data_IF_870408141720
#
_entry.id   IF_870408141720
#
_cell.length_a   1.000
_cell.length_b   1.000
_cell.length_c   1.000
_cell.angle_alpha   90.00
_cell.angle_beta   90.00
_cell.angle_gamma   90.00
#
_symmetry.space_group_name_H-M   'P 1'
#
loop_
_entity.id
_entity.type
_entity.pdbx_description
1 polymer ?
#
# COMPACT_ATOMS: atom_id res chain seq x y z
N UNK A 1 21.80 -19.12 -19.58
CA UNK A 1 22.44 -18.19 -18.15
C UNK A 1 21.29 -18.38 -17.38
N UNK A 2 22.15 -19.09 -15.69
CA UNK A 2 21.73 -19.34 -14.62
C UNK A 2 21.52 -18.02 -14.30
N UNK A 3 20.57 -17.48 -14.01
CA UNK A 3 20.32 -16.04 -13.16
C UNK A 3 20.59 -16.74 -11.43
N UNK A 4 21.96 -16.67 -11.01
CA UNK A 4 21.58 -16.83 -9.59
C UNK A 4 20.45 -16.90 -8.81
N UNK A 5 20.36 -16.83 -7.44
CA UNK A 5 18.78 -17.05 -7.06
C UNK A 5 18.61 -15.71 -6.13
N UNK A 6 19.59 -14.66 -5.79
CA UNK A 6 19.25 -13.50 -5.49
C UNK A 6 18.63 -12.62 -6.48
N UNK A 7 19.30 -12.48 -7.69
CA UNK A 7 18.43 -11.96 -9.25
C UNK A 7 17.14 -12.26 -9.10
N UNK A 8 16.80 -13.59 -9.42
CA UNK A 8 15.18 -14.18 -8.96
C UNK A 8 14.37 -13.70 -8.16
N UNK A 9 14.86 -13.51 -6.73
CA UNK A 9 14.49 -12.54 -5.59
C UNK A 9 14.16 -11.52 -5.92
N UNK A 10 14.79 -10.46 -5.88
CA UNK A 10 15.04 -9.52 -6.51
C UNK A 10 13.62 -8.38 -7.68
N UNK A 11 13.69 -9.90 -8.29
CA UNK A 11 13.02 -9.37 -9.62
C UNK A 11 11.15 -9.78 -9.48
N UNK A 12 11.05 -10.48 -8.52
CA UNK A 12 9.84 -11.04 -8.26
C UNK A 12 9.48 -10.08 -7.29
N UNK A 13 10.31 -9.62 -6.39
CA UNK A 13 10.00 -8.33 -5.36
C UNK A 13 9.88 -7.13 -6.09
N UNK A 14 10.30 -6.50 -7.08
CA UNK A 14 10.01 -5.65 -7.96
C UNK A 14 8.82 -5.63 -8.66
N UNK A 15 8.65 -6.78 -9.72
CA UNK A 15 7.12 -7.28 -9.97
C UNK A 15 6.06 -7.00 -8.91
N UNK A 16 6.25 -7.50 -7.79
CA UNK A 16 5.33 -7.36 -6.76
C UNK A 16 5.28 -5.72 -6.25
N UNK A 17 6.23 -5.47 -6.39
CA UNK A 17 5.98 -3.75 -5.80
C UNK A 17 4.86 -3.02 -7.25
N UNK A 18 5.75 -3.01 -8.47
CA UNK A 18 5.07 -2.53 -9.14
C UNK A 18 3.34 -3.05 -9.40
N UNK A 19 3.04 -4.21 -9.46
CA UNK A 19 1.47 -4.72 -9.71
C UNK A 19 0.79 -3.59 -8.39
N UNK A 20 1.58 -4.06 -7.13
CA UNK A 20 0.77 -3.18 -6.34
C UNK A 20 0.68 -1.87 -6.00
N UNK A 21 1.51 -0.88 -7.09
CA UNK A 21 1.95 0.12 -7.28
C UNK A 21 0.64 0.49 -8.25
N UNK A 22 0.49 -0.71 -9.70
CA UNK A 22 -0.62 -0.57 -10.67
C UNK A 22 -1.96 -0.73 -10.13
N UNK A 23 -1.99 -1.71 -8.91
CA UNK A 23 -3.15 -1.86 -8.19
C UNK A 23 -3.70 -0.69 -7.47
N UNK A 24 -3.04 0.13 -6.95
CA UNK A 24 -3.03 1.83 -5.83
C UNK A 24 -3.81 2.86 -6.59
N UNK A 25 -3.20 2.94 -8.10
CA UNK A 25 -3.45 3.98 -9.24
C UNK A 25 -4.79 3.29 -10.23
N UNK A 26 -4.89 1.94 -10.34
CA UNK A 26 -6.22 2.06 -10.77
C UNK A 26 -7.59 1.87 -9.69
N UNK A 27 -6.99 1.55 -8.51
CA UNK A 27 -8.34 2.02 -7.53
C UNK A 27 -8.64 3.08 -7.45
N UNK A 28 -7.41 4.59 -7.40
CA UNK A 28 -7.59 6.06 -7.29
C UNK A 28 -8.43 6.09 -8.32
N UNK A 29 -8.14 5.69 -9.64
CA UNK A 29 -8.77 5.92 -11.07
C UNK A 29 -10.21 5.79 -11.07
N UNK A 30 -10.42 4.45 -10.59
CA UNK A 30 -12.33 3.89 -10.41
C UNK A 30 -12.96 4.64 -9.57
N UNK A 31 -12.31 4.71 -8.37
CA UNK A 31 -12.98 5.56 -7.06
C UNK A 31 -13.32 7.07 -7.38
N UNK A 32 -12.48 7.80 -8.10
CA UNK A 32 -12.60 9.26 -8.67
C UNK A 32 -13.78 9.23 -9.82
N UNK A 33 -14.02 8.00 -10.38
CA UNK A 33 -15.42 7.59 -11.34
C UNK A 33 -16.66 7.61 -10.48
N UNK A 34 -16.70 6.66 -9.57
CA UNK A 34 -17.93 6.22 -8.99
C UNK A 34 -17.88 7.85 -8.12
N UNK A 35 -16.92 8.45 -7.58
CA UNK A 35 -17.67 9.23 -6.56
C UNK A 35 -17.08 10.81 -7.35
N UNK A 36 -17.51 11.22 -8.26
CA UNK A 36 -17.43 12.70 -9.14
C UNK A 36 -17.54 13.50 -7.05
N UNK A 37 -16.37 14.30 -7.34
CA UNK A 37 -16.06 15.33 -5.89
C UNK A 37 -17.22 16.61 -6.49
N UNK A 38 -18.40 16.41 -6.42
CA UNK A 38 -19.44 17.42 -6.32
C UNK A 38 -19.45 18.58 -5.22
N UNK A 39 -19.00 19.76 -5.45
CA UNK A 39 -18.68 20.57 -5.18
C UNK A 39 -17.63 21.39 -4.88
N UNK A 40 -16.32 21.09 -4.56
CA UNK A 40 -15.48 22.15 -4.25
C UNK A 40 -14.34 21.32 -4.93
N UNK A 41 -13.73 21.96 -6.27
CA UNK A 41 -12.89 21.34 -7.36
C UNK A 41 -11.65 21.43 -6.87
N UNK A 42 -11.21 22.59 -6.04
CA UNK A 42 -10.34 22.84 -5.23
C UNK A 42 -9.85 21.82 -4.34
N UNK A 43 -10.55 21.61 -3.12
CA UNK A 43 -10.20 20.25 -1.97
C UNK A 43 -9.99 19.26 -3.03
N UNK A 44 -10.62 18.85 -3.82
CA UNK A 44 -10.19 17.10 -4.45
C UNK A 44 -9.33 16.81 -4.90
N UNK A 45 -9.04 17.95 -5.62
CA UNK A 45 -8.05 18.41 -6.57
C UNK A 45 -6.43 18.69 -5.67
N UNK A 46 -6.29 18.51 -4.66
CA UNK A 46 -4.91 18.88 -3.71
C UNK A 46 -5.34 17.57 -2.95
N UNK A 47 -6.34 16.71 -2.28
CA UNK A 47 -6.11 15.61 -2.26
C UNK A 47 -5.59 14.59 -3.23
N UNK A 48 -5.93 14.27 -4.25
CA UNK A 48 -5.58 13.97 -5.55
C UNK A 48 -3.95 13.86 -5.67
N UNK A 49 -3.80 14.81 -5.58
CA UNK A 49 -2.27 15.25 -5.68
C UNK A 49 -0.86 15.15 -4.71
N UNK A 50 -1.93 14.93 -3.35
CA UNK A 50 -1.18 14.47 -1.97
C UNK A 50 -1.05 13.15 -2.45
N UNK A 51 -2.23 12.21 -2.69
CA UNK A 51 -2.47 11.04 -3.22
C UNK A 51 -1.06 10.11 -3.92
N UNK A 52 -1.02 11.03 -5.07
CA UNK A 52 -0.59 10.59 -6.22
C UNK A 52 1.20 10.73 -6.21
N UNK A 53 1.35 11.82 -5.49
CA UNK A 53 3.03 12.19 -4.73
C UNK A 53 3.46 11.43 -4.08
N UNK A 54 2.45 10.63 -2.92
CA UNK A 54 2.86 10.24 -1.80
C UNK A 54 3.05 8.74 -1.99
N UNK A 55 1.82 8.07 -3.29
CA UNK A 55 1.92 7.01 -3.15
C UNK A 55 3.37 6.60 -3.78
N UNK A 56 3.96 6.91 -5.01
CA UNK A 56 5.18 6.20 -5.11
C UNK A 56 6.10 6.27 -4.40
N UNK A 57 6.47 7.59 -3.43
CA UNK A 57 7.66 7.66 -2.63
C UNK A 57 7.16 6.31 -1.36
N UNK A 58 5.60 6.28 -0.53
CA UNK A 58 6.12 4.91 0.16
C UNK A 58 6.01 3.52 -0.71
N UNK A 59 5.54 3.40 -1.60
CA UNK A 59 6.32 2.33 -2.34
C UNK A 59 7.55 2.56 -2.80
N UNK A 60 8.50 3.18 -3.07
CA UNK A 60 9.44 3.24 -2.86
C UNK A 60 10.28 2.42 -1.87
N UNK A 61 9.74 3.53 -0.79
CA UNK A 61 10.10 2.96 1.27
C UNK A 61 9.61 1.49 1.38
N UNK A 62 8.80 0.73 0.77
CA UNK A 62 8.19 -0.41 0.95
C UNK A 62 8.81 -1.36 -0.45
N UNK A 63 9.23 -0.72 -1.10
CA UNK A 63 10.09 -1.73 -2.42
C UNK A 63 11.55 -2.03 -1.76
N UNK A 64 12.14 -1.31 -1.01
CA UNK A 64 13.62 -1.18 -0.45
C UNK A 64 13.43 -2.30 0.84
N UNK A 65 12.29 -2.01 1.80
CA UNK A 65 11.88 -2.89 3.28
C UNK A 65 11.57 -3.90 2.72
N UNK A 66 11.19 -4.72 1.58
CA UNK A 66 10.88 -5.67 1.45
C UNK A 66 11.75 -6.20 0.59
N UNK A 67 12.81 -6.05 -0.39
CA UNK A 67 13.73 -5.93 -0.49
C UNK A 67 14.90 -6.72 0.38
N UNK A 68 15.18 -5.97 1.16
CA UNK A 68 16.17 -5.94 2.68
C UNK A 68 15.03 -7.57 3.43
N UNK A 69 14.12 -7.51 3.46
CA UNK A 69 13.08 -8.56 4.45
C UNK A 69 13.35 -9.99 3.02
N UNK A 70 13.72 -10.18 1.77
CA UNK A 70 13.31 -11.07 1.08
C UNK A 70 14.93 -11.54 1.06
N UNK A 71 16.03 -10.48 1.50
CA UNK A 71 17.65 -11.25 1.97
C UNK A 71 17.52 -12.17 3.20
N UNK A 72 16.31 -12.21 4.52
CA UNK A 72 16.70 -12.38 5.34
C UNK A 72 16.02 -14.07 5.46
N UNK A 73 17.04 -14.65 6.45
CA UNK A 73 16.76 -15.95 6.77
C UNK A 73 15.70 -16.84 6.97
N UNK A 74 14.81 -15.69 8.05
CA UNK A 74 13.08 -16.32 8.43
C UNK A 74 12.26 -15.35 7.48
N UNK A 75 12.25 -15.46 6.16
CA UNK A 75 11.51 -14.57 5.20
C UNK A 75 10.02 -14.09 5.54
N UNK A 76 9.06 -15.15 6.19
CA UNK A 76 7.96 -14.98 6.89
C UNK A 76 7.63 -13.58 7.88
N UNK A 77 8.65 -13.78 9.11
CA UNK A 77 8.55 -12.64 9.91
C UNK A 77 8.85 -11.78 9.38
N UNK A 78 10.33 -11.76 8.63
CA UNK A 78 10.90 -10.56 7.83
C UNK A 78 10.01 -9.74 6.99
N UNK A 79 9.16 -10.57 6.45
CA UNK A 79 7.96 -9.89 5.17
C UNK A 79 7.05 -8.75 6.43
N UNK A 80 6.45 -9.51 6.77
CA UNK A 80 5.71 -9.03 8.17
C UNK A 80 6.27 -7.31 9.02
N UNK A 81 7.44 -7.59 9.28
CA UNK A 81 8.21 -6.28 9.67
C UNK A 81 8.44 -5.50 8.59
N UNK A 82 8.40 -6.09 7.42
CA UNK A 82 8.70 -4.92 6.31
C UNK A 82 7.62 -3.97 6.03
N UNK A 83 6.20 -4.97 6.14
CA UNK A 83 5.13 -4.19 5.89
C UNK A 83 4.61 -3.19 7.19
N UNK A 84 4.94 -3.18 7.97
CA UNK A 84 5.26 -2.79 8.99
C UNK A 84 5.73 -1.34 9.04
N UNK A 85 7.06 -1.42 9.19
CA UNK A 85 7.68 -0.75 8.97
C UNK A 85 7.47 0.87 7.99
N UNK A 86 7.10 0.93 7.09
CA UNK A 86 5.81 2.03 6.11
C UNK A 86 4.64 1.86 6.82
N UNK A 87 3.96 0.92 7.48
CA UNK A 87 2.62 1.03 7.64
C UNK A 87 2.34 1.98 9.26
N UNK A 88 3.19 1.62 10.01
CA UNK A 88 3.20 2.21 11.38
C UNK A 88 3.26 4.00 11.06
N UNK A 89 4.58 4.78 10.84
CA UNK A 89 4.50 5.54 10.43
C UNK A 89 3.37 6.46 9.38
N UNK A 90 2.49 5.64 9.15
CA UNK A 90 1.54 6.01 7.75
C UNK A 90 0.34 5.85 8.69
N UNK A 91 -0.33 5.28 9.37
CA UNK A 91 -0.92 4.99 10.40
C UNK A 91 -1.04 6.42 11.29
N UNK A 92 0.10 6.49 12.02
CA UNK A 92 0.36 7.86 13.13
C UNK A 92 0.04 9.21 12.01
N UNK A 93 0.75 9.11 10.76
CA UNK A 93 0.64 10.32 9.73
C UNK A 93 -1.38 10.79 9.97
N UNK A 94 -1.74 9.48 9.65
CA UNK A 94 -3.63 9.51 9.13
C UNK A 94 -3.96 9.84 10.54
N UNK A 95 -3.84 9.52 11.60
CA UNK A 95 -4.61 9.49 12.81
C UNK A 95 -3.99 11.14 13.22
N UNK A 96 -2.86 11.46 13.44
CA UNK A 96 -2.50 12.62 13.23
C UNK A 96 -3.38 13.84 12.64
N UNK A 97 -3.69 13.42 11.21
CA UNK A 97 -4.02 14.60 10.12
C UNK A 97 -5.75 14.45 10.51
N UNK A 98 -6.19 13.55 10.68
CA UNK A 98 -7.59 12.96 11.59
C UNK A 98 -7.84 14.01 12.43
N UNK A 99 -7.09 13.81 13.76
CA UNK A 99 -7.32 14.19 15.06
C UNK A 99 -7.21 15.83 14.81
N UNK A 100 -6.23 16.64 13.86
CA UNK A 100 -6.31 17.94 13.51
C UNK A 100 -7.68 18.52 13.22
N UNK A 101 -8.47 17.95 12.20
CA UNK A 101 -9.61 18.33 11.37
C UNK A 101 -10.87 18.11 12.30
N UNK A 102 -11.01 16.93 13.35
CA UNK A 102 -12.01 16.89 14.11
C UNK A 102 -11.90 18.47 15.33
N UNK A 103 -10.71 18.71 15.58
CA UNK A 103 -10.22 19.98 16.61
C UNK A 103 -10.94 21.10 15.95
N UNK A 104 -11.25 21.31 14.71
CA UNK A 104 -11.29 22.79 14.53
C UNK A 104 -12.85 22.65 13.75
N UNK A 105 -13.51 21.55 13.97
CA UNK A 105 -14.34 21.88 13.08
C UNK A 105 -16.22 21.12 13.95
N UNK A 106 -16.98 21.93 13.79
CA UNK A 106 -18.54 21.02 14.86
C UNK A 106 -19.13 20.02 14.30
N UNK A 107 -18.85 18.83 15.22
CA UNK A 107 -19.23 17.43 15.24
C UNK A 107 -20.64 17.00 13.91
N UNK A 108 -21.11 17.88 13.45
CA UNK A 108 -22.42 17.03 13.28
C UNK A 108 -22.66 17.19 11.91
N UNK A 109 -21.90 18.53 10.70
CA UNK A 109 -21.36 18.58 9.61
C UNK A 109 -20.84 17.07 8.61
N UNK A 110 -19.99 16.29 9.52
CA UNK A 110 -18.50 16.15 8.84
C UNK A 110 -18.53 14.54 8.85
N UNK A 111 -19.83 13.55 8.78
CA UNK A 111 -19.58 11.94 8.94
C UNK A 111 -19.88 11.39 7.48
N UNK A 112 -19.85 12.33 6.58
CA UNK A 112 -19.95 11.06 4.98
C UNK A 112 -18.86 11.56 4.40
N UNK A 113 -18.49 12.78 3.67
CA UNK A 113 -18.26 12.91 2.45
C UNK A 113 -16.34 12.80 3.10
N UNK A 114 -15.89 13.31 4.72
CA UNK A 114 -14.90 13.40 5.19
C UNK A 114 -14.31 11.74 5.52
N UNK A 115 -15.02 10.76 5.30
CA UNK A 115 -14.53 9.39 5.67
C UNK A 115 -14.08 9.16 4.09
N UNK A 116 -14.82 9.25 2.97
CA UNK A 116 -14.68 9.00 1.83
C UNK A 116 -13.36 9.95 1.48
N UNK A 117 -13.00 10.84 1.70
CA UNK A 117 -12.21 11.51 0.92
C UNK A 117 -10.77 10.49 1.94
N UNK A 118 -11.06 10.21 2.93
CA UNK A 118 -9.44 9.85 3.69
C UNK A 118 -9.61 8.00 3.04
N UNK A 119 -10.48 7.97 2.94
CA UNK A 119 -10.63 6.29 2.50
C UNK A 119 -9.93 6.00 1.02
N UNK A 120 -10.21 7.63 0.02
CA UNK A 120 -9.02 7.55 -1.18
C UNK A 120 -8.04 7.96 -1.03
N UNK A 121 -7.66 8.39 -0.05
CA UNK A 121 -6.05 8.13 0.12
C UNK A 121 -5.54 6.77 0.84
N UNK A 122 -6.28 6.42 1.72
CA UNK A 122 -5.50 5.54 2.44
C UNK A 122 -5.36 4.03 1.76
N UNK A 123 -6.61 3.70 1.11
CA UNK A 123 -6.65 2.40 0.40
C UNK A 123 -5.61 2.47 -0.65
N UNK A 124 -5.22 3.76 -1.44
CA UNK A 124 -4.13 3.00 -2.60
C UNK A 124 -2.36 2.70 -1.54
N UNK A 125 -2.54 3.09 -0.38
CA UNK A 125 -1.58 3.65 0.12
C UNK A 125 -1.81 2.19 0.35
N UNK A 126 -2.06 1.64 1.31
CA UNK A 126 -2.58 0.39 1.94
C UNK A 126 -2.53 -0.83 1.01
N UNK A 127 -3.29 -0.35 0.08
CA UNK A 127 -3.13 -1.53 -1.16
C UNK A 127 -1.66 -1.83 -1.53
N UNK A 128 -0.44 -0.41 -1.81
CA UNK A 128 0.90 -0.59 -2.39
C UNK A 128 1.61 -1.21 -1.26
N UNK A 129 1.39 -1.89 0.00
CA UNK A 129 1.96 -2.49 0.97
C UNK A 129 1.24 -4.19 1.19
N UNK A 130 -0.10 -3.89 1.19
CA UNK A 130 -0.52 -5.35 1.28
C UNK A 130 -0.32 -6.17 0.01
N UNK A 131 -0.42 -5.72 -1.11
CA UNK A 131 -0.28 -6.61 -2.65
C UNK A 131 0.89 -7.22 -2.71
N UNK A 132 1.86 -6.50 -2.51
CA UNK A 132 3.54 -7.02 -2.83
C UNK A 132 3.39 -7.34 -1.83
N UNK A 133 3.32 -7.71 -0.17
CA UNK A 133 3.24 -8.74 0.90
C UNK A 133 2.60 -9.96 0.56
N UNK A 134 1.21 -9.86 -0.43
CA UNK A 134 0.45 -11.06 -0.09
C UNK A 134 1.03 -11.84 -1.26
N UNK A 135 1.68 -11.16 -2.60
CA UNK A 135 2.12 -11.79 -3.61
C UNK A 135 3.63 -12.82 -3.28
N UNK A 136 4.64 -12.18 -2.47
CA UNK A 136 5.79 -12.22 -1.69
C UNK A 136 5.71 -13.07 -0.71
N UNK A 137 4.61 -13.36 0.20
CA UNK A 137 3.91 -14.28 1.16
C UNK A 137 4.02 -15.42 0.53
N UNK A 138 3.39 -15.58 -0.75
CA UNK A 138 2.89 -17.08 -1.40
C UNK A 138 4.15 -17.31 -1.98
N UNK A 139 5.09 -17.13 -2.80
CA UNK A 139 6.19 -17.29 -2.86
C UNK A 139 7.32 -18.21 -1.65
N UNK A 140 7.41 -17.17 -0.60
CA UNK A 140 7.88 -17.55 0.69
C UNK A 140 6.98 -18.99 1.19
N UNK A 141 5.79 -19.37 1.30
CA UNK A 141 5.27 -20.34 1.38
C UNK A 141 4.63 -21.26 0.10
N UNK A 142 5.61 -21.75 -0.70
CA UNK A 142 4.85 -22.54 -1.68
C UNK A 142 4.14 -24.16 -1.29
N UNK A 143 2.48 -23.68 -1.60
CA UNK A 143 1.74 -25.05 -0.95
C UNK A 143 2.16 -25.98 -1.11
N UNK A 144 2.05 -27.48 0.08
CA UNK A 144 2.80 -28.23 0.09
C UNK A 144 1.96 -29.06 -0.80
N UNK A 145 1.48 -29.38 -2.16
CA UNK A 145 1.23 -30.03 -2.69
C UNK A 145 1.86 -31.28 -3.48
N UNK A 146 3.10 -31.79 -2.72
CA UNK A 146 3.72 -32.54 -3.49
C UNK A 146 4.80 -33.71 -2.17
N UNK A 147 3.19 -33.80 -1.27
CA UNK A 147 3.96 -35.57 -0.54
C UNK A 147 3.26 -36.45 -0.39
N UNK A 148 2.38 -36.51 -1.75
CA UNK A 148 1.28 -37.66 -1.47
C UNK A 148 1.42 -38.05 -2.91
N UNK A 149 2.20 -38.63 -3.72
CA UNK A 149 2.36 -40.05 -4.42
C UNK A 149 3.42 -40.72 -3.69
N UNK A 150 3.30 -41.85 -3.07
CA UNK A 150 4.07 -43.02 -2.80
C UNK A 150 2.62 -43.87 -3.28
#
# INVERSE_FOLDING_TARGET
MALTGWKRRLLIVVLACAFGLAAAFVFAKVAGLVHPCGGEQLSCSMTRIIGFIYTPVFSGVALIAFAIAALWKNTGTALLVAMLIPLVPFLILFASLKYSDISVREWHEIRGRDVQELLQIAIPIVLTLVVPWAVLKRFANPPVLEKTHV
#
